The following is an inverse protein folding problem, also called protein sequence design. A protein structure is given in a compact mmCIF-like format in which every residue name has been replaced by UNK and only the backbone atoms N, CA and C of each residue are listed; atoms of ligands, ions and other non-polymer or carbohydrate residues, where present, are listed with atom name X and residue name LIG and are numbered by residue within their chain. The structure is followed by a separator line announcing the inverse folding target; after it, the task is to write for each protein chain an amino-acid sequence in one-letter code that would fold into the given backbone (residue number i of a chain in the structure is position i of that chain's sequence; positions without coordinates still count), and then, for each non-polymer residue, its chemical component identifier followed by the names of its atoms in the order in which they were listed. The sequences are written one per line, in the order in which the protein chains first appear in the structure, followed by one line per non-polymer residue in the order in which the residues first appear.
data_IF_512790313260
#
_entry.id   IF_512790313260
#
_cell.length_a   1.000
_cell.length_b   1.000
_cell.length_c   1.000
_cell.angle_alpha   90.00
_cell.angle_beta   90.00
_cell.angle_gamma   90.00
#
_symmetry.space_group_name_H-M   'P 1'
#
loop_
_entity.id
_entity.type
_entity.pdbx_description
1 polymer ?
#
# COMPACT_ATOMS: atom_id res chain seq x y z
N UNK A 1 46.14 9.85 -23.64
CA UNK A 1 44.74 9.72 -24.06
C UNK A 1 43.58 9.27 -23.00
N UNK A 2 42.75 10.59 -22.92
CA UNK A 2 41.72 10.91 -21.77
C UNK A 2 40.46 10.40 -22.88
N UNK A 3 39.60 8.97 -22.15
CA UNK A 3 38.32 8.42 -22.63
C UNK A 3 36.74 9.80 -22.09
N UNK A 4 36.21 9.96 -23.30
CA UNK A 4 35.35 10.85 -23.06
C UNK A 4 33.93 10.09 -21.86
N UNK A 5 33.50 11.37 -21.40
CA UNK A 5 32.78 10.78 -20.61
C UNK A 5 31.28 10.10 -21.14
N UNK A 6 30.00 9.21 -20.59
CA UNK A 6 29.33 8.83 -21.34
C UNK A 6 27.88 9.81 -21.66
N UNK A 7 27.98 9.70 -22.67
CA UNK A 7 26.24 10.49 -23.42
C UNK A 7 25.07 10.32 -22.25
N UNK A 8 24.53 11.25 -21.79
CA UNK A 8 23.56 11.50 -21.15
C UNK A 8 22.11 10.76 -21.41
N UNK A 9 21.66 9.61 -21.41
CA UNK A 9 20.53 9.00 -21.79
C UNK A 9 19.47 10.18 -21.63
N UNK A 10 18.77 10.39 -22.66
CA UNK A 10 17.43 10.98 -22.64
C UNK A 10 16.38 10.61 -22.17
N UNK A 11 16.09 11.38 -20.48
CA UNK A 11 14.86 10.67 -19.69
C UNK A 11 13.91 10.83 -20.75
N UNK A 12 12.99 9.91 -21.18
CA UNK A 12 11.70 10.15 -21.38
C UNK A 12 10.69 10.87 -20.16
N UNK A 13 10.00 11.81 -20.43
CA UNK A 13 8.92 12.13 -19.05
C UNK A 13 8.24 11.06 -18.97
N UNK A 14 8.51 10.34 -17.88
CA UNK A 14 7.03 9.42 -17.69
C UNK A 14 5.83 10.34 -17.09
N UNK A 15 4.87 9.42 -18.01
CA UNK A 15 3.38 9.81 -18.39
C UNK A 15 2.94 10.60 -16.59
N UNK A 16 2.69 12.10 -16.88
CA UNK A 16 2.23 12.74 -15.21
C UNK A 16 0.50 12.15 -14.86
N UNK A 17 1.15 11.32 -13.88
CA UNK A 17 0.35 10.66 -12.34
C UNK A 17 0.31 11.42 -11.06
N UNK A 18 -0.36 12.36 -11.49
CA UNK A 18 -0.47 13.23 -10.65
C UNK A 18 -2.16 13.62 -10.46
N UNK A 19 -3.12 14.03 -9.45
CA UNK A 19 -3.64 14.59 -8.96
C UNK A 19 -4.22 15.95 -9.28
N UNK A 20 -4.39 16.58 -10.05
CA UNK A 20 -4.58 18.09 -10.49
C UNK A 20 -5.86 18.59 -9.41
N UNK A 21 -5.32 19.47 -8.76
CA UNK A 21 -6.47 20.98 -7.74
C UNK A 21 -7.05 21.44 -9.59
N UNK A 22 -8.06 21.13 -9.07
CA UNK A 22 -9.12 22.29 -9.77
C UNK A 22 -8.60 23.62 -9.19
N UNK A 23 -8.95 24.75 -9.78
CA UNK A 23 -9.38 26.32 -9.68
C UNK A 23 -10.03 26.41 -7.98
N UNK A 24 -10.69 25.75 -7.72
CA UNK A 24 -11.16 25.83 -6.42
C UNK A 24 -10.75 24.52 -5.42
N UNK A 25 -9.56 24.14 -5.31
CA UNK A 25 -8.75 23.30 -4.27
C UNK A 25 -9.60 21.93 -3.67
N UNK A 26 -10.60 21.47 -5.22
CA UNK A 26 -11.23 20.33 -4.92
C UNK A 26 -9.90 19.28 -5.28
N UNK A 27 -9.64 18.46 -4.95
CA UNK A 27 -9.04 17.20 -5.30
C UNK A 27 -9.90 16.45 -5.98
N UNK A 28 -9.43 16.51 -7.44
CA UNK A 28 -10.50 15.62 -8.46
C UNK A 28 -9.77 14.07 -8.42
N UNK A 29 -10.19 13.16 -7.32
CA UNK A 29 -10.31 12.09 -7.25
C UNK A 29 -10.10 11.61 -9.31
N UNK A 30 -9.07 10.74 -9.12
CA UNK A 30 -8.97 9.63 -10.08
C UNK A 30 -10.46 9.10 -10.32
N UNK A 31 -11.11 8.78 -11.96
CA UNK A 31 -11.78 7.47 -11.74
C UNK A 31 -11.25 6.42 -11.40
N UNK A 32 -12.27 5.72 -10.79
CA UNK A 32 -12.08 4.41 -10.09
C UNK A 32 -11.29 3.28 -11.15
N UNK A 33 -10.95 3.01 -11.11
CA UNK A 33 -10.23 1.65 -12.78
C UNK A 33 -11.73 0.27 -12.11
N UNK A 34 -11.83 0.02 -13.77
CA UNK A 34 -12.73 -1.17 -13.21
C UNK A 34 -12.57 -2.26 -12.23
N UNK A 35 -10.69 -2.36 -11.94
CA UNK A 35 -10.41 -3.46 -11.06
C UNK A 35 -8.93 -2.87 -10.50
N UNK A 36 -8.44 -3.23 -9.74
CA UNK A 36 -7.55 -2.99 -8.60
C UNK A 36 -6.60 -3.18 -9.62
N UNK A 37 -5.37 -2.27 -10.02
CA UNK A 37 -4.02 -2.68 -10.47
C UNK A 37 -2.88 -2.30 -10.28
N UNK A 38 -3.28 -1.63 -8.89
CA UNK A 38 -2.15 -1.38 -8.26
C UNK A 38 -2.33 -1.36 -6.96
N UNK A 39 -1.50 -2.00 -5.97
CA UNK A 39 -1.84 -2.13 -4.62
C UNK A 39 -0.29 -1.45 -3.85
N UNK A 40 -0.56 -0.88 -2.74
CA UNK A 40 0.42 -0.65 -1.78
C UNK A 40 0.34 -1.30 -0.80
N UNK A 41 1.77 -2.04 -0.13
CA UNK A 41 1.70 -2.99 0.32
C UNK A 41 2.44 -2.77 1.88
N UNK A 42 1.70 -2.59 3.16
CA UNK A 42 2.62 -1.77 4.56
C UNK A 42 3.28 -3.08 4.86
N UNK A 43 4.66 -3.21 5.08
CA UNK A 43 4.88 -4.30 6.39
C UNK A 43 6.60 -4.24 6.80
N UNK A 44 6.79 -4.97 7.52
CA UNK A 44 7.78 -4.88 8.24
C UNK A 44 9.14 -4.44 7.65
N UNK A 45 9.97 -4.05 7.91
CA UNK A 45 11.68 -3.59 7.35
C UNK A 45 12.24 -4.87 8.18
N UNK A 46 11.65 -5.87 8.86
CA UNK A 46 12.14 -6.98 9.34
C UNK A 46 11.36 -8.16 9.11
N UNK A 47 11.76 -9.13 9.45
CA UNK A 47 11.51 -10.72 8.89
C UNK A 47 10.21 -10.83 9.68
N UNK A 48 10.64 -10.43 11.16
CA UNK A 48 10.09 -11.26 12.35
C UNK A 48 10.54 -12.63 12.77
N UNK A 49 10.11 -13.03 13.90
CA UNK A 49 10.65 -14.18 14.19
C UNK A 49 9.73 -15.64 13.88
N UNK A 50 8.69 -15.53 13.20
CA UNK A 50 8.24 -17.04 12.92
C UNK A 50 8.32 -16.57 11.19
N UNK A 51 8.80 -17.76 10.15
CA UNK A 51 9.03 -17.79 9.42
C UNK A 51 8.10 -17.63 8.12
N UNK A 52 6.94 -17.80 8.61
CA UNK A 52 5.27 -18.00 8.06
C UNK A 52 5.48 -16.46 7.14
N UNK A 53 5.63 -15.44 8.18
CA UNK A 53 5.45 -13.84 7.70
C UNK A 53 6.72 -13.79 6.71
N UNK A 54 7.79 -14.06 6.17
CA UNK A 54 8.50 -14.52 4.64
C UNK A 54 7.60 -15.15 4.19
N UNK A 55 7.30 -16.05 3.89
CA UNK A 55 6.82 -16.78 3.01
C UNK A 55 5.50 -16.29 2.67
N UNK A 56 4.47 -15.05 3.46
CA UNK A 56 3.17 -14.69 3.07
C UNK A 56 3.98 -13.64 2.02
N UNK A 57 5.07 -12.74 2.45
CA UNK A 57 5.53 -12.00 1.64
C UNK A 57 5.77 -12.45 0.50
N UNK A 58 6.67 -13.51 0.11
CA UNK A 58 6.32 -13.78 -1.16
C UNK A 58 5.24 -14.35 -2.07
N UNK A 59 4.84 -14.94 -0.90
CA UNK A 59 3.60 -15.49 -1.78
C UNK A 59 2.74 -14.86 -2.29
N UNK A 60 2.48 -13.69 -1.53
CA UNK A 60 1.88 -12.17 -2.07
C UNK A 60 2.38 -11.49 -3.15
N UNK A 61 4.01 -10.88 -3.35
CA UNK A 61 4.31 -10.90 -4.28
C UNK A 61 4.11 -11.50 -5.52
N UNK A 62 4.23 -12.95 -5.60
CA UNK A 62 4.36 -13.75 -6.41
C UNK A 62 2.58 -14.06 -7.22
N UNK A 63 1.28 -13.60 -6.42
CA UNK A 63 0.40 -13.50 -6.72
C UNK A 63 0.17 -12.03 -7.25
N UNK A 64 0.25 -11.18 -6.87
CA UNK A 64 0.42 -9.28 -7.45
C UNK A 64 1.14 -9.90 -8.95
N UNK A 65 1.86 -9.88 -9.22
CA UNK A 65 2.42 -10.46 -10.34
C UNK A 65 2.05 -11.15 -11.54
N UNK A 66 1.05 -12.71 -10.81
CA UNK A 66 0.48 -13.53 -11.35
C UNK A 66 -0.84 -12.75 -11.86
N UNK A 67 -1.47 -11.63 -11.10
CA UNK A 67 -3.02 -11.15 -11.31
C UNK A 67 -2.36 -10.08 -12.12
N UNK A 68 -1.30 -9.55 -12.80
CA UNK A 68 -0.68 -8.31 -13.54
C UNK A 68 -0.81 -7.22 -12.20
N UNK A 69 -0.80 -7.05 -10.99
CA UNK A 69 -1.29 -5.94 -10.37
C UNK A 69 0.37 -5.26 -9.93
N UNK A 70 0.58 -4.15 -10.12
CA UNK A 70 1.54 -3.41 -9.59
C UNK A 70 1.92 -3.35 -7.77
N UNK A 71 2.84 -3.59 -8.03
CA UNK A 71 3.44 -3.67 -6.20
C UNK A 71 3.71 -2.13 -5.78
N UNK A 72 3.21 -1.32 -4.72
CA UNK A 72 3.77 -0.09 -3.89
C UNK A 72 4.11 -0.27 -2.93
N UNK A 73 5.22 -0.02 -2.68
CA UNK A 73 6.10 -0.38 -1.26
C UNK A 73 6.86 1.03 -0.96
N UNK A 74 7.57 0.75 0.73
CA UNK A 74 8.56 1.69 1.14
C UNK A 74 9.53 1.97 0.72
N UNK A 75 9.97 1.09 -0.12
CA UNK A 75 11.21 0.92 -1.01
C UNK A 75 12.28 0.10 -0.49
N UNK A 76 12.38 0.00 0.91
CA UNK A 76 13.23 -1.23 1.91
C UNK A 76 13.30 -2.41 0.95
N UNK A 77 14.62 -2.79 0.88
CA UNK A 77 15.16 -3.74 0.82
C UNK A 77 15.67 -5.01 1.55
N UNK A 78 15.34 -4.16 3.09
CA UNK A 78 15.25 -5.93 3.79
C UNK A 78 14.06 -6.40 3.88
N UNK A 79 13.56 -7.54 5.11
CA UNK A 79 12.74 -7.80 6.20
C UNK A 79 11.56 -8.22 4.87
N UNK A 80 10.18 -8.33 5.27
CA UNK A 80 9.06 -8.34 4.56
C UNK A 80 9.15 -7.91 3.28
N UNK A 81 9.50 -6.45 3.18
CA UNK A 81 9.72 -5.56 2.37
C UNK A 81 10.39 -5.85 1.30
N UNK A 82 11.91 -6.56 1.41
CA UNK A 82 12.86 -6.81 0.26
C UNK A 82 11.63 -8.40 -0.44
N UNK A 83 11.25 -9.26 1.09
CA UNK A 83 10.60 -10.51 0.49
C UNK A 83 9.62 -10.06 -0.80
N UNK A 84 8.80 -9.05 -0.23
CA UNK A 84 7.68 -8.95 -1.17
C UNK A 84 7.68 -8.77 -2.50
N UNK A 85 8.82 -7.65 -2.63
CA UNK A 85 9.49 -6.80 -3.73
C UNK A 85 9.91 -7.57 -4.49
N UNK A 86 11.18 -8.32 -4.12
CA UNK A 86 11.91 -9.62 -4.82
C UNK A 86 11.08 -10.35 -6.00
N UNK A 87 10.01 -10.90 -5.51
CA UNK A 87 9.13 -12.46 -5.29
C UNK A 87 8.40 -11.49 -6.26
N UNK A 88 7.72 -10.28 -6.45
CA UNK A 88 6.86 -9.63 -8.01
C UNK A 88 7.90 -9.28 -8.62
N UNK A 89 9.03 -8.59 -8.17
CA UNK A 89 10.13 -9.29 -9.80
C UNK A 89 10.38 -9.98 -10.28
N UNK A 90 10.77 -11.52 -9.23
CA UNK A 90 10.48 -12.38 -10.19
C UNK A 90 9.69 -12.80 -10.86
N UNK A 91 8.71 -12.67 -10.14
CA UNK A 91 7.23 -12.81 -10.94
C UNK A 91 6.66 -12.34 -12.47
N UNK A 92 7.74 -10.71 -12.44
CA UNK A 92 7.55 -10.69 -13.71
C UNK A 92 6.59 -9.05 -13.70
N UNK A 93 6.41 -8.73 -12.34
CA UNK A 93 5.57 -8.01 -11.81
C UNK A 93 6.16 -6.13 -11.83
N UNK A 94 5.55 -5.45 -11.96
CA UNK A 94 6.03 -4.25 -11.61
C UNK A 94 6.13 -3.60 -10.28
N UNK A 95 7.13 -3.04 -9.82
CA UNK A 95 7.32 -2.73 -8.38
C UNK A 95 8.13 -0.93 -8.42
N UNK A 96 7.14 -0.38 -7.78
CA UNK A 96 7.52 1.36 -7.10
C UNK A 96 7.43 1.20 -6.02
N UNK A 97 9.25 1.35 -5.74
CA UNK A 97 9.92 1.66 -4.17
C UNK A 97 9.38 3.17 -4.00
N UNK A 98 9.02 3.46 -2.76
CA UNK A 98 8.91 4.99 -2.18
C UNK A 98 9.64 5.31 -0.92
N UNK A 99 10.44 6.07 -0.75
CA UNK A 99 11.51 6.02 0.23
C UNK A 99 11.85 7.78 0.52
N UNK A 100 12.22 7.88 1.92
CA UNK A 100 12.76 9.49 2.01
C UNK A 100 14.17 8.84 2.73
N UNK A 101 14.76 10.25 1.65
CA UNK A 101 16.15 10.35 1.59
C UNK A 101 17.03 9.59 2.96
N UNK A 102 16.81 10.32 4.06
CA UNK A 102 16.74 10.46 5.23
C UNK A 102 16.89 8.36 5.78
N UNK A 103 15.87 7.26 5.10
CA UNK A 103 15.81 5.71 5.54
C UNK A 103 16.62 5.12 4.35
N UNK A 104 16.96 5.68 3.11
CA UNK A 104 17.68 4.98 2.31
C UNK A 104 18.59 4.37 2.66
N UNK A 105 19.59 4.68 2.97
CA UNK A 105 20.37 3.84 3.91
C UNK A 105 19.94 2.69 5.27
N UNK A 106 19.52 3.25 5.97
CA UNK A 106 18.80 2.72 6.61
C UNK A 106 18.24 1.16 6.24
N UNK A 107 17.43 1.43 5.72
CA UNK A 107 16.77 0.31 5.10
C UNK A 107 16.87 -0.22 3.70
N UNK A 108 18.80 -0.19 3.76
CA UNK A 108 18.71 -0.67 1.98
C UNK A 108 18.03 -1.18 1.15
N UNK A 109 17.85 0.59 0.15
CA UNK A 109 17.11 1.14 -0.79
C UNK A 109 17.43 -0.43 -1.43
N UNK A 110 16.03 -0.53 -2.17
CA UNK A 110 16.57 -2.08 -3.56
C UNK A 110 16.13 -1.29 -4.61
N UNK A 111 17.56 -0.87 -5.28
CA UNK A 111 17.81 -0.08 -6.23
C UNK A 111 17.16 -0.74 -7.55
N UNK A 112 17.04 -2.33 -7.78
CA UNK A 112 16.58 -2.89 -8.55
C UNK A 112 14.76 -3.27 -8.83
N UNK A 113 14.57 -2.47 -8.18
CA UNK A 113 12.54 -2.20 -8.69
C UNK A 113 12.80 -1.46 -9.79
N UNK A 114 11.26 -1.63 -10.45
CA UNK A 114 10.78 -0.92 -11.80
C UNK A 114 10.74 0.71 -11.81
N UNK A 115 10.47 1.69 -10.54
CA UNK A 115 10.36 3.03 -10.20
C UNK A 115 10.80 3.13 -8.76
N UNK A 116 11.96 4.03 -8.48
CA UNK A 116 12.21 4.20 -7.31
C UNK A 116 12.55 5.55 -7.40
N UNK A 117 11.28 6.30 -6.47
CA UNK A 117 10.96 7.27 -5.67
C UNK A 117 11.66 7.89 -4.30
N UNK A 118 12.77 8.58 -4.77
CA UNK A 118 13.15 9.30 -3.38
C UNK A 118 11.95 10.64 -3.07
N UNK A 119 12.02 10.68 -1.40
CA UNK A 119 11.04 12.08 -0.88
C UNK A 119 12.20 12.32 -0.16
N UNK A 120 11.22 13.51 0.20
CA UNK A 120 12.04 14.80 0.83
C UNK A 120 11.55 14.64 2.23
N UNK A 121 10.33 14.03 2.38
CA UNK A 121 9.63 13.32 4.46
C UNK A 121 9.09 12.48 3.76
N UNK A 122 8.29 12.39 5.66
CA UNK A 122 7.03 10.94 5.20
C UNK A 122 6.26 11.94 4.82
N UNK A 123 5.61 12.60 4.71
CA UNK A 123 4.07 13.28 4.32
C UNK A 123 4.25 12.80 2.56
N UNK A 124 5.11 13.38 2.50
CA UNK A 124 5.27 13.29 1.08
C UNK A 124 5.25 11.66 0.35
N UNK A 125 6.44 10.63 1.18
CA UNK A 125 6.30 9.53 0.98
C UNK A 125 4.57 8.82 1.01
N UNK A 126 3.90 9.13 2.00
CA UNK A 126 2.74 8.48 2.20
C UNK A 126 1.72 9.13 1.51
N UNK A 127 1.89 10.46 1.16
CA UNK A 127 1.17 10.88 0.32
C UNK A 127 1.05 10.49 -1.41
N UNK A 128 2.22 9.78 -1.97
CA UNK A 128 2.31 8.87 -2.94
C UNK A 128 2.33 8.17 -2.87
N UNK A 129 2.60 7.35 -1.81
CA UNK A 129 2.05 5.57 -1.89
C UNK A 129 0.18 5.66 -1.92
N UNK A 130 -0.47 6.52 -1.20
CA UNK A 130 -1.74 6.50 -1.33
C UNK A 130 -1.94 6.30 -3.08
N UNK A 131 -1.25 8.16 -3.75
CA UNK A 131 -1.92 8.51 -5.06
C UNK A 131 -1.38 7.09 -6.29
N UNK A 132 -0.06 6.46 -5.71
CA UNK A 132 0.08 5.60 -6.90
C UNK A 132 -0.93 3.79 -6.51
N UNK A 133 -1.45 4.04 -5.41
CA UNK A 133 -2.27 2.71 -5.16
C UNK A 133 -4.06 2.70 -5.28
N UNK A 134 -4.46 1.73 -6.05
CA UNK A 134 -5.41 1.99 -5.73
C UNK A 134 -6.40 1.01 -4.88
N UNK A 135 -5.48 0.02 -3.79
CA UNK A 135 -5.98 -0.50 -2.44
C UNK A 135 -4.38 -0.81 -1.56
N UNK A 136 -4.88 -1.28 -0.40
CA UNK A 136 -3.93 -1.66 0.44
C UNK A 136 -4.13 -2.92 1.00
N UNK A 137 -2.94 -3.13 1.70
CA UNK A 137 -2.49 -4.17 2.02
C UNK A 137 -1.79 -3.70 3.49
N UNK A 138 -2.16 -4.66 4.79
CA UNK A 138 -1.34 -4.66 5.64
C UNK A 138 -0.57 -6.45 6.36
N UNK A 139 0.47 -6.51 5.79
CA UNK A 139 1.28 -7.39 6.27
C UNK A 139 1.82 -7.27 7.60
N UNK A 140 2.53 -8.51 8.57
CA UNK A 140 2.63 -8.45 9.78
C UNK A 140 4.55 -7.05 9.51
N UNK A 141 4.31 -6.07 10.68
CA UNK A 141 5.10 -5.21 10.97
C UNK A 141 4.94 -4.80 12.37
N UNK A 142 5.96 -3.37 12.19
CA UNK A 142 6.17 -3.11 13.29
C UNK A 142 5.00 -1.79 13.42
N UNK A 143 5.64 -0.65 14.49
CA UNK A 143 5.36 0.91 14.18
C UNK A 143 4.51 1.36 13.33
N UNK A 144 5.67 1.35 12.36
CA UNK A 144 5.08 2.24 11.30
C UNK A 144 4.19 1.58 10.73
N UNK A 145 4.27 0.34 10.31
CA UNK A 145 3.04 -0.49 9.31
C UNK A 145 1.88 -0.30 10.07
N UNK A 146 1.82 -0.11 11.55
CA UNK A 146 0.56 0.11 11.96
C UNK A 146 0.24 1.36 11.38
N UNK A 147 0.90 2.14 11.86
CA UNK A 147 0.75 4.30 11.82
C UNK A 147 -0.13 4.38 10.55
N UNK A 148 1.11 3.13 9.41
CA UNK A 148 0.32 3.76 7.82
C UNK A 148 -1.31 2.69 7.55
N UNK A 149 -1.92 2.01 8.54
CA UNK A 149 -3.08 1.21 8.49
C UNK A 149 -3.31 1.57 8.85
N UNK A 150 -3.13 2.59 10.12
CA UNK A 150 -4.39 3.61 10.59
C UNK A 150 -4.49 4.36 10.36
N UNK A 151 -3.72 5.07 9.66
CA UNK A 151 -4.17 6.27 8.59
C UNK A 151 -5.05 6.41 7.38
N UNK A 152 -4.55 4.86 6.98
CA UNK A 152 -5.91 4.50 6.00
C UNK A 152 -6.51 4.05 6.42
N UNK A 153 -7.15 3.78 7.20
CA UNK A 153 -8.33 3.51 8.38
C UNK A 153 -9.33 4.72 8.53
N UNK A 154 -8.44 5.42 8.82
CA UNK A 154 -9.00 6.96 9.39
C UNK A 154 -9.50 7.80 8.40
N UNK A 155 -8.59 7.36 7.50
CA UNK A 155 -9.13 8.55 5.70
C UNK A 155 -9.87 7.67 5.28
N UNK A 156 -10.22 6.47 5.44
CA UNK A 156 -11.82 5.61 4.40
C UNK A 156 -12.44 5.83 5.57
N UNK A 157 -12.87 6.02 6.63
CA UNK A 157 -13.88 6.56 7.74
C UNK A 157 -14.31 7.64 7.29
N UNK A 158 -13.06 8.47 7.65
CA UNK A 158 -13.88 10.13 6.97
C UNK A 158 -14.56 10.12 5.67
N UNK A 159 -14.14 9.21 5.16
CA UNK A 159 -14.75 9.47 3.59
C UNK A 159 -14.40 10.01 2.20
N UNK A 160 -12.40 9.98 2.54
CA UNK A 160 -11.86 10.72 1.82
C UNK A 160 -11.23 9.67 0.66
N UNK A 161 -11.74 8.55 0.94
CA UNK A 161 -11.23 7.30 -0.07
C UNK A 161 -12.07 6.00 0.06
N UNK A 162 -12.21 5.13 -0.61
CA UNK A 162 -13.06 4.21 -0.80
C UNK A 162 -12.37 2.59 -1.13
N UNK A 163 -11.08 3.34 -1.44
CA UNK A 163 -10.07 1.95 -1.94
C UNK A 163 -10.15 0.65 -1.08
N UNK A 164 -9.88 -0.34 -1.30
CA UNK A 164 -9.85 -1.70 -0.49
C UNK A 164 -8.74 -1.49 0.57
N UNK A 165 -9.32 -2.03 1.74
CA UNK A 165 -7.88 -2.57 2.81
C UNK A 165 -7.94 -3.86 2.99
N UNK A 166 -6.94 -4.51 3.27
CA UNK A 166 -6.90 -5.92 3.73
C UNK A 166 -5.84 -5.87 4.49
N UNK A 167 -6.23 -6.52 5.55
CA UNK A 167 -5.43 -6.65 6.61
C UNK A 167 -5.30 -8.48 7.10
N UNK A 168 -3.82 -8.71 6.77
CA UNK A 168 -3.36 -9.82 5.95
C UNK A 168 -2.89 -10.58 7.62
N UNK A 169 -3.60 -11.29 8.31
CA UNK A 169 -3.74 -11.39 9.81
C UNK A 169 -2.68 -12.74 9.60
N UNK A 170 -1.78 -13.32 9.18
CA UNK A 170 -0.78 -14.42 9.07
C UNK A 170 -0.75 -14.79 10.68
N UNK A 171 -1.18 -15.99 10.73
CA UNK A 171 -0.65 -16.40 12.05
C UNK A 171 -1.26 -16.02 13.17
N UNK A 172 -2.41 -15.14 13.11
CA UNK A 172 -2.91 -14.10 14.21
C UNK A 172 -2.28 -12.93 14.49
N UNK A 173 -1.15 -12.22 13.58
CA UNK A 173 -0.21 -11.52 13.97
C UNK A 173 -0.89 -9.99 14.20
N UNK A 174 -2.35 -9.73 13.71
CA UNK A 174 -3.42 -8.77 13.85
C UNK A 174 -4.28 -8.78 14.64
N UNK A 175 -4.15 -10.00 15.57
CA UNK A 175 -5.55 -9.95 16.66
C UNK A 175 -5.55 -9.59 17.81
N UNK A 176 -4.30 -8.77 18.33
CA UNK A 176 -4.48 -8.03 18.94
C UNK A 176 -5.06 -6.57 18.71
N UNK A 177 -4.40 -5.91 17.29
CA UNK A 177 -5.21 -4.90 16.95
C UNK A 177 -6.82 -4.52 17.02
N UNK A 178 -7.13 -5.82 15.84
CA UNK A 178 -8.25 -6.41 15.79
C UNK A 178 -9.11 -6.25 16.65
N UNK A 179 -8.06 -6.96 18.19
CA UNK A 179 -9.51 -7.11 19.25
C UNK A 179 -9.51 -5.14 19.89
N UNK A 180 -8.65 -4.47 19.53
CA UNK A 180 -8.83 -2.79 19.96
C UNK A 180 -9.42 -2.05 19.29
N UNK A 181 -10.00 -2.90 18.28
CA UNK A 181 -10.74 -1.88 17.34
C UNK A 181 -12.17 -2.43 17.53
N UNK A 182 -12.37 -3.61 17.85
CA UNK A 182 -13.83 -3.88 18.74
C UNK A 182 -14.15 -3.19 19.73
N UNK A 183 -13.00 -3.33 20.63
CA UNK A 183 -13.10 -2.85 22.20
C UNK A 183 -13.62 -1.16 21.86
N UNK A 184 -12.58 -0.37 20.69
CA UNK A 184 -12.97 0.81 20.45
C UNK A 184 -14.85 1.01 20.25
N UNK A 185 -15.24 -0.10 19.52
CA UNK A 185 -16.62 0.12 18.75
C UNK A 185 -17.41 0.06 19.80
N UNK A 186 -17.15 -1.25 20.79
CA UNK A 186 -17.74 -1.70 21.86
C UNK A 186 -18.21 -0.17 22.95
N UNK A 187 -16.81 0.72 23.28
CA UNK A 187 -17.26 1.84 23.95
C UNK A 187 -18.08 2.87 23.52
N UNK A 188 -18.08 2.69 21.63
CA UNK A 188 -18.79 3.85 21.22
C UNK A 188 -17.91 4.84 20.71
N UNK A 189 -16.35 4.89 20.95
CA UNK A 189 -15.63 5.62 20.18
C UNK A 189 -15.29 5.83 18.45
N UNK A 190 -15.82 4.03 18.05
CA UNK A 190 -16.38 4.19 16.68
C UNK A 190 -17.58 4.05 16.33
N UNK A 191 -18.24 5.04 16.29
CA UNK A 191 -19.75 5.52 15.45
C UNK A 191 -20.75 4.34 14.86
N UNK A 192 -21.73 3.69 15.61
CA UNK A 192 -22.59 3.19 14.30
C UNK A 192 -22.50 4.21 12.88
N UNK A 193 -22.51 3.53 11.97
CA UNK A 193 -22.63 3.96 10.37
C UNK A 193 -20.79 4.95 10.23
N UNK A 194 -20.24 5.08 10.94
CA UNK A 194 -19.07 5.11 10.70
C UNK A 194 -17.72 3.96 11.20
N UNK A 195 -18.58 2.89 10.56
CA UNK A 195 -17.57 1.47 10.65
C UNK A 195 -16.85 1.77 9.35
N UNK A 196 -15.19 1.16 9.94
CA UNK A 196 -14.16 1.34 9.04
C UNK A 196 -14.28 0.23 8.10
N UNK A 197 -14.05 0.15 6.85
CA UNK A 197 -14.76 -1.12 5.99
C UNK A 197 -13.42 -1.77 5.44
N UNK A 198 -12.80 -2.82 6.18
CA UNK A 198 -11.78 -3.90 5.79
C UNK A 198 -11.63 -4.96 5.78
N UNK A 199 -10.64 -5.99 4.76
CA UNK A 199 -11.08 -7.26 4.53
C UNK A 199 -9.77 -7.63 5.76
N UNK A 200 -10.37 -9.13 6.07
CA UNK A 200 -9.22 -10.34 7.12
C UNK A 200 -8.90 -10.77 5.84
N UNK A 201 -7.71 -11.23 5.77
CA UNK A 201 -7.78 -12.62 5.57
C UNK A 201 -6.62 -13.31 6.33
N UNK A 202 -6.63 -14.72 6.66
CA UNK A 202 -5.68 -15.67 7.35
C UNK A 202 -4.77 -15.94 6.60
N UNK A 203 -4.82 -16.12 5.34
CA UNK A 203 -3.85 -17.22 4.21
C UNK A 203 -3.34 -15.60 3.48
N UNK A 204 -2.00 -15.98 2.58
CA UNK A 204 -1.58 -15.01 1.71
C UNK A 204 -2.25 -14.58 0.36
N UNK A 205 -2.56 -16.06 0.07
CA UNK A 205 -3.16 -16.62 -1.37
C UNK A 205 -4.71 -15.52 -1.36
N UNK A 206 -5.63 -15.11 -0.62
CA UNK A 206 -6.56 -15.19 -0.29
C UNK A 206 -6.73 -13.61 -0.83
N UNK A 207 -5.41 -13.05 -0.42
CA UNK A 207 -5.18 -11.36 -0.52
C UNK A 207 -6.00 -10.90 -1.45
N UNK A 208 -5.34 -11.09 -2.88
CA UNK A 208 -5.78 -10.65 -4.01
C UNK A 208 -6.81 -10.91 -4.61
N UNK A 209 -7.85 -11.98 -4.26
CA UNK A 209 -9.24 -12.30 -5.03
C UNK A 209 -10.19 -11.40 -3.90
N UNK A 210 -9.19 -11.46 -2.24
CA UNK A 210 -10.52 -10.38 -1.58
C UNK A 210 -10.23 -8.94 -1.83
N UNK A 211 -9.19 -8.66 -2.66
CA UNK A 211 -8.86 -6.96 -2.91
C UNK A 211 -10.11 -6.59 -4.02
N UNK A 212 -9.81 -8.00 -4.61
CA UNK A 212 -10.74 -7.83 -5.77
C UNK A 212 -12.68 -8.00 -5.42
N UNK A 213 -12.78 -8.18 -4.72
CA UNK A 213 -14.12 -8.28 -4.39
C UNK A 213 -14.88 -7.00 -3.22
N UNK A 214 -13.80 -6.57 -2.59
CA UNK A 214 -14.02 -5.26 -2.08
C UNK A 214 -14.01 -4.13 -3.33
N UNK A 215 -13.67 -4.12 -3.92
CA UNK A 215 -13.37 -3.33 -5.05
C UNK A 215 -14.45 -3.35 -5.75
N UNK A 216 -15.01 -4.67 -6.33
CA UNK A 216 -16.40 -4.81 -6.87
C UNK A 216 -17.76 -4.38 -6.19
N UNK A 217 -17.20 -4.94 -4.96
CA UNK A 217 -18.46 -4.57 -3.82
C UNK A 217 -18.56 -3.12 -3.89
N UNK A 218 -17.68 -2.29 -3.58
CA UNK A 218 -17.39 -0.89 -3.54
C UNK A 218 -18.19 0.43 -4.64
N UNK A 219 -18.42 -0.90 -5.89
CA UNK A 219 -18.32 0.12 -6.97
C UNK A 219 -20.40 0.43 -7.45
N UNK A 220 -20.63 -0.91 -6.44
CA UNK A 220 -22.45 -1.13 -6.61
C UNK A 220 -22.80 -0.12 -5.38
N UNK A 221 -22.00 0.21 -4.34
CA UNK A 221 -22.48 1.74 -3.38
C UNK A 221 -22.56 2.98 -3.81
N UNK A 222 -23.33 3.46 -3.91
CA UNK A 222 -23.62 5.16 -4.29
C UNK A 222 -23.02 5.80 -3.22
N UNK A 223 -22.05 7.09 -3.57
CA UNK A 223 -21.38 7.52 -2.29
C UNK A 223 -22.17 8.13 -1.55
N UNK A 224 -22.52 7.80 -0.33
CA UNK A 224 -23.71 7.75 0.95
C UNK A 224 -23.05 9.47 0.78
N UNK A 225 -24.31 10.25 0.74
CA UNK A 225 -24.07 11.94 1.43
C UNK A 225 -22.84 11.91 2.26
N UNK A 226 -21.99 12.72 1.80
CA UNK A 226 -21.12 13.28 2.56
C UNK A 226 -22.04 13.85 3.81
N UNK A 227 -21.73 13.75 5.08
CA UNK A 227 -22.59 13.84 5.91
C UNK A 227 -21.44 15.18 6.66
N UNK A 228 -22.37 16.06 6.93
CA UNK A 228 -21.86 17.62 6.89
C UNK A 228 -21.89 17.78 8.41
N UNK A 229 -20.64 17.73 9.04
CA UNK A 229 -20.52 17.97 10.48
C UNK A 229 -21.21 19.41 10.69
#
# INVERSE_FOLDING_TARGET
MKHPPPTSAQRTPAGQSGARANGNGKLELRPRPERVRSVCVYCGSGHGENPIYSDAARTLGGALAGAGIDLVYGGGGLGLMGEVARATLEGGGQVTGIIPDFLSEREQMLHDVTDLIVTADMHERKRLMFEHSDAFVALPGGIGTLEELVEQLTWSQLGQHTKPIVVANIAGFWSPFLHLLEHMRSQAFIRPGLEVGYGIVTEAADIVPRLQDMHAEAGDVQPATLIKF
#
